data_IF_328591052725
#
_entry.id   IF_328591052725
#
_cell.length_a   1.000
_cell.length_b   1.000
_cell.length_c   1.000
_cell.angle_alpha   90.00
_cell.angle_beta   90.00
_cell.angle_gamma   90.00
#
_symmetry.space_group_name_H-M   'P 1'
#
loop_
_entity.id
_entity.type
_entity.pdbx_description
1 polymer ?
#
# COMPACT_ATOMS: atom_id res chain seq x y z
N UNK A 1 35.24 -23.15 43.59
CA UNK A 1 35.64 -22.38 42.75
C UNK A 1 35.01 -21.95 41.59
N UNK A 2 34.18 -20.64 42.11
CA UNK A 2 34.40 -19.64 41.08
C UNK A 2 33.52 -20.00 39.19
N UNK A 3 32.18 -19.84 39.23
CA UNK A 3 31.13 -19.65 38.55
C UNK A 3 31.37 -17.88 37.95
N UNK A 4 32.03 -17.87 36.61
CA UNK A 4 32.07 -16.42 36.20
C UNK A 4 30.57 -16.25 35.29
N UNK A 5 29.52 -15.25 35.95
CA UNK A 5 28.40 -14.94 35.58
C UNK A 5 29.02 -13.47 34.40
N UNK A 6 28.75 -13.75 33.23
CA UNK A 6 28.73 -12.77 32.26
C UNK A 6 27.41 -12.29 31.95
N UNK A 7 27.61 -10.75 32.76
CA UNK A 7 26.41 -9.85 32.63
C UNK A 7 26.78 -9.33 31.05
N UNK A 8 25.43 -9.88 29.96
CA UNK A 8 25.67 -8.92 28.69
C UNK A 8 24.91 -7.47 29.04
N UNK A 9 25.70 -6.48 29.50
CA UNK A 9 25.11 -5.29 29.47
C UNK A 9 24.82 -4.67 28.01
N UNK A 10 23.61 -4.33 27.85
CA UNK A 10 22.75 -4.52 26.58
C UNK A 10 22.93 -3.00 26.80
N UNK A 11 23.50 -2.11 25.85
CA UNK A 11 23.69 -0.52 25.98
C UNK A 11 21.86 0.34 25.51
N UNK A 12 21.82 1.11 26.13
CA UNK A 12 20.40 1.80 26.02
C UNK A 12 20.16 2.36 24.47
N UNK A 13 19.69 1.86 24.04
CA UNK A 13 19.70 2.18 22.12
C UNK A 13 19.48 3.57 22.67
N UNK A 14 19.64 4.89 22.33
CA UNK A 14 19.64 6.17 22.08
C UNK A 14 18.71 6.21 21.42
N UNK A 15 17.34 6.42 21.80
CA UNK A 15 16.25 7.11 21.21
C UNK A 15 16.46 8.27 20.53
N UNK A 16 16.01 9.21 19.17
CA UNK A 16 16.21 10.05 18.27
C UNK A 16 15.43 11.01 19.78
N UNK A 17 16.29 12.19 19.83
CA UNK A 17 15.22 13.08 20.92
C UNK A 17 14.20 13.30 20.33
N UNK A 18 13.51 13.45 22.30
CA UNK A 18 12.24 13.36 21.66
C UNK A 18 11.66 15.26 21.90
N UNK A 19 11.12 15.50 20.78
CA UNK A 19 11.04 17.00 20.08
C UNK A 19 10.87 17.98 21.69
N UNK A 20 11.36 19.27 21.52
CA UNK A 20 10.91 19.88 22.74
C UNK A 20 9.79 20.60 22.13
N UNK A 21 8.91 20.88 23.18
CA UNK A 21 7.36 21.48 23.09
C UNK A 21 7.86 23.03 22.32
N UNK A 22 7.14 23.05 21.22
CA UNK A 22 7.32 24.63 20.40
C UNK A 22 8.85 24.12 19.24
N UNK A 23 8.96 23.13 18.67
CA UNK A 23 9.68 22.58 17.95
C UNK A 23 9.50 23.14 16.27
N UNK A 24 10.16 23.53 15.53
CA UNK A 24 10.28 23.77 13.89
C UNK A 24 10.80 22.54 12.94
N UNK A 25 9.68 22.51 12.64
CA UNK A 25 10.07 21.50 11.35
C UNK A 25 9.57 22.22 9.96
N UNK A 26 10.34 21.67 8.57
CA UNK A 26 10.10 21.95 7.24
C UNK A 26 8.36 20.79 7.42
N UNK A 27 8.64 19.78 7.52
CA UNK A 27 7.27 18.53 7.22
C UNK A 27 7.00 18.11 8.34
N UNK A 28 5.76 18.25 8.63
CA UNK A 28 5.14 17.16 9.82
C UNK A 28 4.37 15.96 9.03
N UNK A 29 4.67 14.63 8.71
CA UNK A 29 3.85 13.51 8.56
C UNK A 29 2.60 13.09 9.18
N UNK A 30 1.55 12.35 9.25
CA UNK A 30 0.57 12.02 10.46
C UNK A 30 0.55 11.28 9.57
N UNK A 31 0.50 9.73 10.27
CA UNK A 31 0.25 8.33 9.99
C UNK A 31 1.82 7.54 9.58
N UNK A 32 2.38 7.20 10.53
CA UNK A 32 3.43 6.10 10.39
C UNK A 32 3.17 4.93 9.69
N UNK A 33 1.92 4.36 8.77
CA UNK A 33 2.52 3.49 8.22
C UNK A 33 3.28 3.17 6.99
N UNK A 34 2.89 2.24 6.11
CA UNK A 34 4.04 2.05 4.94
C UNK A 34 3.75 3.13 4.01
N UNK A 35 3.34 3.65 3.71
CA UNK A 35 3.29 5.55 3.24
C UNK A 35 4.03 6.17 3.45
N UNK A 36 3.89 6.94 4.47
CA UNK A 36 4.02 7.71 5.66
C UNK A 36 5.65 7.79 5.95
N UNK A 37 5.81 6.40 6.52
CA UNK A 37 6.96 6.22 6.70
C UNK A 37 8.17 6.10 5.43
N UNK A 38 7.53 5.80 4.49
CA UNK A 38 8.32 5.83 2.96
C UNK A 38 8.07 6.93 2.67
N UNK A 39 7.52 7.77 2.78
CA UNK A 39 7.40 9.16 2.78
C UNK A 39 8.59 9.81 3.58
N UNK A 40 8.85 9.67 4.54
CA UNK A 40 9.69 10.02 5.45
C UNK A 40 11.45 9.72 4.93
N UNK A 41 11.25 8.24 5.05
CA UNK A 41 12.80 7.89 4.32
C UNK A 41 12.72 8.58 2.84
N UNK A 42 12.25 8.61 1.79
CA UNK A 42 12.53 9.09 0.56
C UNK A 42 12.90 10.70 1.00
N UNK A 43 12.59 11.77 1.69
CA UNK A 43 13.13 13.07 2.90
C UNK A 43 14.03 13.11 3.44
N UNK A 44 14.89 11.95 3.31
CA UNK A 44 15.68 11.65 5.09
C UNK A 44 16.87 12.65 4.56
N UNK A 45 17.61 12.51 3.80
CA UNK A 45 18.49 12.90 2.63
C UNK A 45 18.04 14.10 1.55
N UNK A 46 17.33 14.96 2.23
CA UNK A 46 16.69 16.05 1.54
C UNK A 46 16.99 17.11 2.17
N UNK A 47 17.75 17.18 3.55
CA UNK A 47 17.93 18.35 3.74
C UNK A 47 16.75 18.95 4.85
N UNK A 48 15.58 18.30 4.98
CA UNK A 48 14.45 18.96 5.28
C UNK A 48 14.31 18.29 6.51
N UNK A 49 13.81 19.12 7.91
CA UNK A 49 13.92 18.70 9.29
C UNK A 49 12.23 18.19 9.09
N UNK A 50 12.33 16.62 9.06
CA UNK A 50 11.00 16.01 9.25
C UNK A 50 10.80 15.35 10.41
N UNK A 51 9.19 15.98 10.76
CA UNK A 51 8.48 14.91 11.98
C UNK A 51 7.88 13.74 11.76
N UNK A 52 7.63 12.87 11.81
CA UNK A 52 6.72 11.58 12.05
C UNK A 52 5.85 11.05 13.01
N UNK A 53 4.64 11.16 13.15
CA UNK A 53 3.70 11.45 14.17
C UNK A 53 3.10 10.13 14.00
N UNK A 54 2.92 8.96 14.35
CA UNK A 54 2.13 7.81 14.27
C UNK A 54 1.44 7.47 15.61
N UNK A 55 -0.31 7.61 15.47
CA UNK A 55 -0.79 7.39 16.61
C UNK A 55 -0.75 5.80 17.53
N UNK A 56 -0.15 5.21 16.34
CA UNK A 56 0.26 3.84 17.11
C UNK A 56 1.43 3.34 18.00
N UNK A 57 1.08 2.61 18.69
CA UNK A 57 2.68 2.08 19.40
C UNK A 57 3.77 1.36 18.09
N UNK A 58 5.05 1.54 18.10
CA UNK A 58 5.93 1.18 17.25
C UNK A 58 5.35 -0.26 16.93
N UNK A 59 5.37 -1.18 17.93
CA UNK A 59 4.99 -2.87 18.06
C UNK A 59 3.62 -3.23 17.27
N UNK A 60 2.43 -2.16 17.73
CA UNK A 60 0.93 -2.25 16.78
C UNK A 60 1.10 -2.46 15.86
N UNK A 61 1.85 -1.16 14.97
CA UNK A 61 2.38 -0.72 13.42
C UNK A 61 2.59 -1.68 13.00
N UNK A 62 3.67 -2.40 13.65
CA UNK A 62 4.57 -4.03 12.20
C UNK A 62 3.67 -5.05 12.24
N UNK A 63 3.03 -5.38 13.45
CA UNK A 63 1.94 -6.43 13.88
C UNK A 63 0.98 -6.55 12.68
N UNK A 64 0.60 -5.55 12.07
CA UNK A 64 -0.54 -5.23 11.17
C UNK A 64 -0.03 -7.03 10.23
N UNK A 65 -1.10 -7.83 10.10
CA UNK A 65 -1.29 -8.85 9.18
C UNK A 65 -1.68 -8.63 7.67
N UNK A 66 -1.64 -7.65 7.34
CA UNK A 66 -1.57 -7.06 5.59
C UNK A 66 -0.44 -7.87 5.16
N UNK A 67 -1.33 -8.24 3.80
CA UNK A 67 -0.38 -8.46 2.80
C UNK A 67 -0.32 -7.60 1.58
N UNK A 68 0.91 -7.29 0.59
CA UNK A 68 0.51 -6.44 -0.06
C UNK A 68 1.33 -7.01 -1.85
N UNK A 69 0.72 -7.17 -2.82
CA UNK A 69 1.35 -7.06 -4.23
C UNK A 69 2.48 -5.79 -4.16
N UNK A 70 3.16 -6.27 -4.36
CA UNK A 70 4.20 -4.89 -4.80
C UNK A 70 4.78 -5.02 -6.27
N UNK A 71 4.16 -3.62 -6.65
CA UNK A 71 4.63 -3.78 -8.31
C UNK A 71 6.05 -3.08 -8.59
N UNK A 72 6.31 -3.64 -9.93
CA UNK A 72 7.81 -3.31 -10.42
C UNK A 72 7.98 -1.69 -10.03
N UNK A 73 7.44 -0.82 -10.53
CA UNK A 73 7.53 0.58 -10.46
C UNK A 73 7.60 0.53 -8.84
N UNK A 74 6.85 0.46 -7.93
CA UNK A 74 7.21 0.26 -6.56
C UNK A 74 8.48 -0.33 -5.82
N UNK A 75 8.81 -1.09 -6.21
CA UNK A 75 10.08 -2.32 -6.05
C UNK A 75 11.38 -1.07 -6.56
N UNK A 76 11.17 -0.16 -7.66
CA UNK A 76 12.16 0.93 -8.23
C UNK A 76 12.26 2.00 -7.16
N UNK A 77 11.16 2.42 -6.77
CA UNK A 77 10.61 4.07 -6.08
C UNK A 77 11.56 2.91 -4.29
N UNK A 78 11.58 2.10 -3.50
CA UNK A 78 11.81 1.61 -2.59
C UNK A 78 13.38 1.53 -2.82
N UNK A 79 14.22 1.02 -3.59
CA UNK A 79 15.54 0.94 -4.46
C UNK A 79 15.99 2.33 -4.21
N UNK A 80 15.45 3.18 -5.33
CA UNK A 80 15.67 4.49 -5.01
C UNK A 80 15.99 5.45 -3.61
N UNK A 81 14.50 5.03 -2.84
CA UNK A 81 14.95 5.59 -1.62
C UNK A 81 15.98 4.78 -0.87
N UNK A 82 16.80 3.81 -1.20
CA UNK A 82 17.61 3.06 -0.40
C UNK A 82 17.28 2.09 0.75
N UNK A 83 16.13 1.38 0.84
CA UNK A 83 15.68 0.34 1.29
C UNK A 83 15.27 -0.96 1.00
N UNK A 84 15.82 -1.12 -0.81
CA UNK A 84 15.06 -1.93 -1.14
C UNK A 84 15.86 -3.55 -0.85
N UNK A 85 17.37 -3.37 -0.63
CA UNK A 85 18.20 -4.29 -0.99
C UNK A 85 17.86 -5.40 0.76
N UNK A 86 17.50 -4.37 1.57
CA UNK A 86 17.03 -5.07 3.18
C UNK A 86 15.36 -5.74 2.89
N UNK A 87 14.87 -5.36 2.44
CA UNK A 87 12.66 -5.65 2.26
C UNK A 87 13.31 -6.48 1.50
N UNK A 88 13.95 -7.05 0.23
CA UNK A 88 13.82 -8.11 -1.26
C UNK A 88 14.03 -9.42 -0.46
N UNK A 89 14.96 -9.48 0.69
CA UNK A 89 15.47 -11.34 1.02
C UNK A 89 13.83 -11.42 1.79
N UNK A 90 13.39 -10.85 2.51
CA UNK A 90 12.08 -11.00 3.16
C UNK A 90 11.13 -11.37 2.78
N UNK A 91 10.47 -10.99 0.97
CA UNK A 91 9.59 -11.27 0.50
C UNK A 91 9.48 -11.83 -0.78
N UNK A 92 8.70 -12.65 -1.49
CA UNK A 92 8.93 -13.24 -2.37
C UNK A 92 8.47 -12.73 -3.91
N UNK A 93 9.15 -12.84 -4.74
CA UNK A 93 8.93 -12.47 -6.17
C UNK A 93 7.99 -13.42 -6.96
N UNK A 94 7.42 -12.65 -7.82
CA UNK A 94 6.26 -13.67 -9.00
C UNK A 94 7.05 -13.71 -10.13
N UNK A 95 6.90 -14.68 -10.82
CA UNK A 95 7.33 -15.15 -12.45
C UNK A 95 6.23 -15.55 -13.00
N UNK A 96 4.96 -15.22 -12.78
CA UNK A 96 3.82 -15.38 -13.48
C UNK A 96 2.69 -14.98 -12.82
N UNK A 97 1.90 -14.72 -13.52
CA UNK A 97 0.22 -14.12 -13.30
C UNK A 97 -0.52 -15.21 -13.94
N UNK A 98 -1.16 -16.22 -13.48
CA UNK A 98 -2.77 -16.64 -14.14
C UNK A 98 -3.73 -16.16 -13.56
N UNK A 99 -4.60 -15.81 -14.98
CA UNK A 99 -5.97 -14.84 -14.65
C UNK A 99 -7.01 -15.78 -15.60
N UNK A 100 -8.17 -15.46 -14.63
CA UNK A 100 -9.28 -16.96 -14.98
C UNK A 100 -10.45 -16.53 -14.79
N UNK A 101 -11.57 -16.82 -15.47
CA UNK A 101 -12.45 -16.74 -15.45
C UNK A 101 -13.69 -17.78 -15.47
N UNK A 102 -13.90 -17.61 -13.26
CA UNK A 102 -14.49 -18.60 -13.40
C UNK A 102 -13.87 -20.14 -13.70
N UNK A 103 -14.67 -21.12 -13.83
CA UNK A 103 -14.84 -22.26 -14.39
C UNK A 103 -14.59 -22.78 -15.95
N UNK A 104 -14.34 -21.40 -16.51
CA UNK A 104 -14.77 -21.64 -17.94
C UNK A 104 -13.11 -21.59 -18.65
N UNK A 105 -12.60 -22.71 -19.61
CA UNK A 105 -11.75 -23.11 -19.84
C UNK A 105 -10.89 -22.13 -20.43
N UNK A 106 -9.48 -22.18 -20.13
CA UNK A 106 -8.73 -21.09 -20.88
C UNK A 106 -7.92 -19.80 -19.61
N UNK A 107 -7.14 -19.74 -18.90
CA UNK A 107 -6.60 -18.58 -18.61
C UNK A 107 -5.48 -18.02 -19.42
N UNK A 108 -5.40 -16.69 -19.07
CA UNK A 108 -4.41 -15.55 -19.43
C UNK A 108 -3.37 -15.89 -18.56
N UNK A 109 -1.94 -15.92 -19.07
CA UNK A 109 -0.69 -16.32 -18.41
C UNK A 109 0.13 -15.09 -19.32
N UNK A 110 0.78 -14.44 -18.14
CA UNK A 110 1.32 -13.28 -18.11
C UNK A 110 2.78 -13.84 -17.25
N UNK A 111 3.74 -14.08 -18.56
CA UNK A 111 5.54 -13.94 -17.89
C UNK A 111 6.16 -12.71 -17.88
N UNK A 112 7.46 -12.83 -17.67
CA UNK A 112 8.21 -11.66 -17.58
C UNK A 112 8.91 -11.20 -18.96
N UNK A 113 8.69 -12.51 -19.81
CA UNK A 113 9.15 -11.76 -20.98
C UNK A 113 8.27 -11.15 -21.89
N UNK A 114 6.90 -10.98 -21.64
CA UNK A 114 6.19 -10.02 -21.96
C UNK A 114 6.46 -8.47 -21.84
N UNK A 115 7.12 -8.32 -20.77
CA UNK A 115 8.13 -6.87 -20.38
C UNK A 115 9.41 -7.16 -20.65
N UNK A 116 10.19 -7.86 -21.51
CA UNK A 116 11.63 -7.82 -20.59
C UNK A 116 12.26 -7.78 -19.44
N UNK A 117 11.47 -8.62 -18.75
CA UNK A 117 12.02 -8.39 -17.48
C UNK A 117 12.34 -10.09 -16.84
N UNK A 118 13.01 -10.05 -15.72
CA UNK A 118 12.84 -11.06 -14.94
C UNK A 118 12.19 -11.67 -14.03
N UNK A 119 11.28 -10.76 -13.69
CA UNK A 119 10.13 -10.40 -12.35
C UNK A 119 8.98 -10.21 -13.55
N UNK A 120 7.43 -10.25 -12.32
CA UNK A 120 6.37 -9.09 -12.75
C UNK A 120 6.02 -8.50 -11.34
N UNK A 121 6.53 -8.89 -10.42
CA UNK A 121 6.34 -8.16 -8.89
C UNK A 121 6.83 -8.85 -7.88
N UNK A 122 6.11 -8.62 -6.89
CA UNK A 122 6.21 -9.09 -5.77
C UNK A 122 5.20 -9.14 -4.39
N UNK A 123 5.44 -10.26 -3.76
CA UNK A 123 4.62 -10.23 -2.47
C UNK A 123 4.77 -10.05 -1.47
N UNK A 124 4.90 -9.04 -0.51
CA UNK A 124 5.62 -8.90 0.92
C UNK A 124 4.43 -8.53 2.20
N UNK A 125 4.90 -9.01 3.55
CA UNK A 125 3.72 -8.98 4.26
C UNK A 125 3.90 -7.61 4.96
N UNK A 126 3.13 -7.04 5.72
CA UNK A 126 3.56 -5.79 6.23
C UNK A 126 4.89 -5.52 7.14
N UNK A 127 4.82 -6.53 8.10
CA UNK A 127 5.93 -6.59 8.93
C UNK A 127 7.17 -5.91 8.32
N UNK A 128 8.12 -6.94 7.31
CA UNK A 128 9.32 -6.84 6.89
C UNK A 128 9.45 -5.46 6.21
N UNK A 129 7.97 -4.72 5.95
CA UNK A 129 8.24 -3.46 4.88
C UNK A 129 7.91 -2.67 5.93
N UNK A 130 7.05 -2.48 6.94
CA UNK A 130 7.35 -1.33 7.82
C UNK A 130 8.56 -1.40 8.64
N UNK A 131 9.55 -2.71 9.55
CA UNK A 131 10.08 -2.88 10.02
C UNK A 131 11.25 -2.20 9.60
N UNK A 132 11.68 -2.73 8.58
CA UNK A 132 12.77 -1.72 7.39
C UNK A 132 12.95 -0.88 7.69
N UNK A 133 11.74 0.29 6.90
CA UNK A 133 11.31 1.39 6.80
C UNK A 133 11.82 2.25 7.82
N UNK A 134 11.18 2.06 9.19
CA UNK A 134 11.28 2.08 10.40
C UNK A 134 13.30 1.89 11.05
N UNK A 135 13.49 1.10 10.71
CA UNK A 135 14.90 0.67 11.13
C UNK A 135 16.06 1.22 10.29
N UNK A 136 15.58 2.11 9.30
CA UNK A 136 16.25 3.17 8.37
C UNK A 136 16.00 4.45 8.40
N UNK A 137 15.08 4.81 9.03
CA UNK A 137 14.98 5.70 9.88
C UNK A 137 15.59 5.88 11.47
N UNK A 138 15.74 5.16 11.53
CA UNK A 138 16.54 4.97 13.37
C UNK A 138 17.98 5.63 12.85
N UNK A 139 18.29 5.59 11.59
CA UNK A 139 19.41 5.83 11.47
C UNK A 139 19.63 7.34 10.94
N UNK A 140 18.45 8.23 11.08
CA UNK A 140 18.67 9.70 10.47
C UNK A 140 18.62 10.79 11.65
N UNK A 141 19.22 11.47 11.31
CA UNK A 141 19.30 12.86 12.41
C UNK A 141 18.30 13.49 12.05
N UNK A 142 17.40 14.07 10.36
CA UNK A 142 17.03 14.47 10.19
C UNK A 142 15.68 14.37 10.32
N UNK A 143 14.86 13.07 10.84
CA UNK A 143 13.60 12.75 10.66
C UNK A 143 13.31 12.09 12.20
N UNK A 144 12.55 12.89 12.35
CA UNK A 144 11.73 12.66 13.91
C UNK A 144 10.97 11.43 14.09
N UNK A 145 10.91 10.70 14.71
CA UNK A 145 9.86 9.96 14.92
C UNK A 145 9.23 9.68 16.06
N UNK A 146 8.14 9.85 16.14
CA UNK A 146 7.14 9.83 17.43
C UNK A 146 5.93 8.68 17.48
N UNK A 147 6.10 7.63 18.15
CA UNK A 147 5.01 6.73 18.08
C UNK A 147 4.16 7.02 19.30
N UNK A 148 2.98 6.63 19.61
CA UNK A 148 2.01 6.81 20.57
C UNK A 148 1.52 8.28 20.83
N UNK A 149 1.29 8.33 19.62
CA UNK A 149 1.80 10.05 19.34
C UNK A 149 0.05 10.45 18.59
N UNK A 150 -1.21 10.32 18.75
CA UNK A 150 -2.12 10.63 18.45
C UNK A 150 -2.51 12.21 17.84
N UNK A 151 -2.27 12.54 16.53
CA UNK A 151 -2.76 14.54 16.19
C UNK A 151 -4.15 14.70 16.65
N UNK A 152 -4.58 15.43 17.63
CA UNK A 152 -5.50 15.92 18.04
C UNK A 152 -6.71 17.31 17.34
N UNK A 153 -5.52 17.93 16.66
CA UNK A 153 -5.70 19.20 16.21
C UNK A 153 -4.91 20.04 15.18
N UNK A 154 -5.18 20.45 14.32
CA UNK A 154 -4.19 21.51 12.98
C UNK A 154 -4.91 22.56 13.12
N UNK A 155 -4.06 23.43 13.30
CA UNK A 155 -3.94 25.19 13.06
C UNK A 155 -3.62 25.59 11.67
N UNK A 156 -4.00 25.74 10.71
CA UNK A 156 -3.24 26.18 9.53
C UNK A 156 -3.29 27.85 9.18
N UNK A 157 -1.91 28.12 9.72
CA UNK A 157 -1.65 29.44 9.30
C UNK A 157 -1.24 29.57 7.84
N UNK A 158 -0.89 31.66 7.84
CA UNK A 158 -0.13 31.53 6.49
C UNK A 158 0.95 31.19 6.00
N UNK A 159 2.08 30.89 6.83
CA UNK A 159 2.93 30.28 6.47
C UNK A 159 3.42 29.10 7.05
N UNK A 160 2.79 28.61 8.30
CA UNK A 160 3.00 27.36 9.17
C UNK A 160 1.85 26.83 9.07
N UNK A 161 1.90 25.53 9.66
CA UNK A 161 0.98 24.77 10.39
C UNK A 161 1.39 24.70 11.80
N UNK A 162 0.44 24.58 12.74
CA UNK A 162 0.75 24.04 14.32
C UNK A 162 -0.10 22.88 14.33
N UNK A 163 0.93 21.82 14.96
CA UNK A 163 -0.08 20.07 15.02
C UNK A 163 0.41 19.88 16.51
N UNK A 164 -1.17 19.55 17.12
CA UNK A 164 -1.09 19.30 18.11
C UNK A 164 -1.05 18.19 18.64
N UNK A 165 -0.10 17.02 19.16
CA UNK A 165 -0.64 15.78 19.51
C UNK A 165 -0.38 15.33 20.85
N UNK A 166 -1.11 14.22 21.30
CA UNK A 166 -1.02 13.76 22.35
C UNK A 166 0.35 12.73 22.76
N UNK A 167 1.74 12.93 23.26
CA UNK A 167 2.36 12.15 24.14
C UNK A 167 2.45 11.86 25.06
N UNK A 168 2.90 10.62 25.73
CA UNK A 168 2.99 10.36 27.39
C UNK A 168 1.59 10.96 28.36
N UNK A 169 0.58 10.67 28.01
CA UNK A 169 -0.43 12.07 28.82
C UNK A 169 -0.21 13.08 28.49
N UNK A 170 0.92 13.60 27.86
CA UNK A 170 1.04 15.08 27.63
C UNK A 170 0.31 15.42 26.65
N UNK A 171 -0.15 16.86 25.86
CA UNK A 171 -0.50 17.52 24.84
C UNK A 171 0.88 18.12 24.51
N UNK A 172 1.33 18.21 23.01
CA UNK A 172 2.45 18.73 22.88
C UNK A 172 2.40 19.44 21.19
N UNK A 173 2.70 20.27 21.24
CA UNK A 173 2.75 21.55 19.94
C UNK A 173 3.82 21.34 18.95
N UNK A 174 4.01 21.37 18.46
CA UNK A 174 5.19 21.48 16.75
C UNK A 174 4.35 22.28 15.63
N UNK A 175 5.45 22.82 15.36
CA UNK A 175 4.88 23.80 13.86
C UNK A 175 5.66 23.14 12.93
N UNK A 176 4.87 22.99 11.17
CA UNK A 176 5.48 22.74 10.12
C UNK A 176 4.89 23.74 9.35
N UNK A 177 5.77 23.70 8.17
CA UNK A 177 5.64 24.51 7.07
C UNK A 177 4.35 23.23 5.94
N UNK A 178 4.62 22.59 6.33
CA UNK A 178 3.66 22.09 5.26
C UNK A 178 3.39 20.16 6.20
N UNK A 179 1.81 19.87 6.49
CA UNK A 179 1.23 18.79 6.55
C UNK A 179 1.05 17.78 5.68
N UNK A 180 1.12 16.87 5.58
CA UNK A 180 1.45 15.48 4.70
C UNK A 180 0.06 14.02 5.54
N UNK A 181 -0.75 14.14 5.45
CA UNK A 181 -1.69 13.24 6.07
C UNK A 181 -1.59 11.77 5.13
N UNK A 182 -1.13 10.87 5.65
CA UNK A 182 -0.67 9.62 5.99
C UNK A 182 -1.53 8.36 6.88
N UNK A 183 -2.83 8.92 7.36
CA UNK A 183 -3.35 8.62 8.48
C UNK A 183 -4.32 7.94 7.99
N UNK A 184 -4.64 7.38 6.51
CA UNK A 184 -5.24 6.30 6.16
C UNK A 184 -6.73 6.56 5.79
N UNK A 185 -7.34 5.60 5.27
CA UNK A 185 -8.75 6.19 4.38
C UNK A 185 -9.89 6.64 5.25
N UNK A 186 -9.84 6.59 6.71
CA UNK A 186 -10.84 7.26 7.75
C UNK A 186 -10.21 8.18 7.97
N UNK A 187 -8.96 9.34 7.16
CA UNK A 187 -8.37 10.55 7.56
C UNK A 187 -9.04 11.71 8.18
N UNK A 188 -8.93 11.89 9.55
CA UNK A 188 -9.76 12.66 10.11
C UNK A 188 -8.68 14.11 9.58
N UNK A 189 -7.61 14.26 9.16
CA UNK A 189 -7.14 15.27 8.64
C UNK A 189 -7.65 15.64 7.84
N UNK A 190 -8.28 14.82 6.77
CA UNK A 190 -9.34 14.97 5.42
C UNK A 190 -10.21 16.16 5.88
N UNK A 191 -11.01 15.42 6.64
CA UNK A 191 -12.63 15.54 7.07
C UNK A 191 -12.40 16.62 7.48
N UNK A 192 -11.49 17.14 8.86
CA UNK A 192 -11.14 18.56 9.63
C UNK A 192 -10.80 19.63 8.34
N UNK A 193 -9.87 19.09 7.33
CA UNK A 193 -10.05 19.93 6.40
C UNK A 193 -10.98 20.52 5.47
N UNK A 194 -12.21 19.88 5.57
CA UNK A 194 -13.54 19.95 4.93
C UNK A 194 -13.27 19.67 3.11
N UNK A 195 -12.21 18.66 3.16
CA UNK A 195 -11.93 17.72 2.15
C UNK A 195 -13.16 16.65 1.75
N UNK A 196 -14.01 17.07 0.48
CA UNK A 196 -15.06 15.87 0.21
C UNK A 196 -14.33 14.58 0.12
N UNK A 197 -14.97 13.88 -0.60
CA UNK A 197 -14.51 12.55 -1.08
C UNK A 197 -16.22 12.08 -2.16
N UNK A 198 -15.64 11.40 -3.44
CA UNK A 198 -16.51 10.82 -4.09
C UNK A 198 -16.05 9.35 -4.00
N UNK A 199 -17.41 8.52 -4.13
CA UNK A 199 -17.33 6.70 -4.48
C UNK A 199 -18.38 6.14 -3.78
N UNK A 200 -17.93 5.04 -3.43
CA UNK A 200 -19.13 4.13 -3.31
C UNK A 200 -18.71 2.95 -2.51
N UNK A 201 -19.52 2.15 -1.93
CA UNK A 201 -19.24 1.34 -1.33
C UNK A 201 -19.44 0.10 -2.14
N UNK A 202 -18.79 -1.15 -2.18
CA UNK A 202 -19.42 -2.11 -3.18
C UNK A 202 -20.24 -2.84 -2.16
N UNK A 203 -20.98 -3.80 -3.40
CA UNK A 203 -21.84 -5.20 -2.29
C UNK A 203 -20.73 -6.44 -1.92
N UNK A 204 -19.57 -5.97 -1.78
CA UNK A 204 -18.90 -6.84 -1.08
C UNK A 204 -17.77 -6.87 -0.38
N UNK A 205 -17.55 -7.97 0.21
CA UNK A 205 -16.18 -7.60 1.55
C UNK A 205 -15.03 -8.36 0.78
N UNK A 206 -13.51 -8.53 1.58
CA UNK A 206 -12.66 -9.56 0.82
C UNK A 206 -12.90 -9.81 2.73
N UNK A 207 -12.47 -10.51 2.61
CA UNK A 207 -12.03 -12.04 3.42
C UNK A 207 -10.48 -12.39 3.21
N UNK A 208 -9.27 -11.94 4.01
CA UNK A 208 -7.76 -12.27 3.55
C UNK A 208 -7.44 -13.52 4.79
N UNK A 209 -6.68 -14.09 4.57
CA UNK A 209 -6.08 -15.28 4.75
C UNK A 209 -4.75 -15.73 4.36
N UNK A 210 -4.15 -16.30 5.39
CA UNK A 210 -2.51 -17.15 4.64
C UNK A 210 -3.22 -18.74 4.49
N UNK A 211 -2.75 -19.51 3.94
CA UNK A 211 -2.49 -20.70 4.12
C UNK A 211 -1.15 -21.67 3.27
N UNK A 212 -0.77 -22.21 3.90
CA UNK A 212 0.20 -23.53 3.53
C UNK A 212 -0.43 -24.94 2.57
N UNK A 213 -0.04 -24.30 0.95
CA UNK A 213 -0.37 -25.61 0.33
C UNK A 213 0.60 -26.64 0.32
N UNK A 214 0.06 -27.59 -0.13
CA UNK A 214 0.82 -29.29 0.30
C UNK A 214 1.95 -29.35 -0.90
N UNK A 215 1.50 -28.57 -2.28
CA UNK A 215 2.54 -28.75 -3.63
C UNK A 215 2.88 -27.05 -3.45
N UNK A 216 3.95 -26.96 -4.23
CA UNK A 216 4.67 -25.42 -4.54
C UNK A 216 3.61 -24.86 -5.10
N UNK A 217 3.84 -23.10 -4.73
CA UNK A 217 3.11 -22.65 -5.67
C UNK A 217 3.96 -21.66 -6.83
N UNK A 218 5.34 -22.25 -6.84
CA UNK A 218 6.23 -22.02 -8.14
C UNK A 218 5.88 -20.58 -8.61
N UNK A 219 6.01 -19.89 -7.46
CA UNK A 219 5.70 -18.15 -7.47
C UNK A 219 5.10 -17.77 -8.74
N UNK A 220 4.03 -18.23 -8.59
CA UNK A 220 2.51 -18.13 -9.67
C UNK A 220 1.63 -17.14 -8.86
N UNK A 221 1.22 -15.88 -9.42
CA UNK A 221 0.08 -15.26 -8.09
C UNK A 221 -1.02 -15.79 -9.37
N UNK A 222 -1.99 -15.98 -8.83
CA UNK A 222 -3.25 -16.21 -9.56
C UNK A 222 -4.51 -14.95 -9.24
N UNK A 223 -5.37 -14.85 -10.24
CA UNK A 223 -6.13 -14.03 -10.17
C UNK A 223 -7.49 -14.56 -10.37
N UNK A 224 -8.47 -15.23 -9.96
CA UNK A 224 -9.61 -16.28 -10.63
C UNK A 224 -11.05 -15.42 -10.24
N UNK A 225 -11.35 -14.84 -11.35
CA UNK A 225 -12.36 -13.72 -11.05
C UNK A 225 -13.89 -15.11 -11.47
N UNK A 226 -14.86 -14.68 -10.52
CA UNK A 226 -16.23 -15.01 -10.54
C UNK A 226 -17.02 -13.90 -9.88
N UNK A 227 -18.49 -14.42 -10.52
CA UNK A 227 -19.95 -13.53 -10.36
C UNK A 227 -20.16 -13.22 -9.07
N UNK A 228 -19.71 -14.12 -7.92
CA UNK A 228 -19.61 -13.04 -6.36
C UNK A 228 -17.97 -12.28 -6.15
N UNK A 229 -17.23 -12.38 -6.88
CA UNK A 229 -16.06 -11.26 -6.62
C UNK A 229 -14.62 -12.04 -7.14
N UNK A 230 -14.10 -12.01 -7.21
CA UNK A 230 -12.28 -12.02 -7.29
C UNK A 230 -11.67 -12.57 -6.70
N UNK A 231 -11.10 -13.81 -6.41
CA UNK A 231 -10.54 -14.30 -5.87
C UNK A 231 -8.52 -14.78 -5.83
N UNK A 232 -7.63 -13.95 -5.62
CA UNK A 232 -6.29 -13.90 -5.15
C UNK A 232 -5.12 -14.87 -4.80
N UNK A 233 -4.99 -15.26 -5.10
CA UNK A 233 -3.97 -16.10 -4.54
C UNK A 233 -2.29 -15.87 -4.99
N UNK A 234 -1.46 -14.93 -3.85
CA UNK A 234 -0.38 -14.53 -3.48
C UNK A 234 0.70 -15.49 -3.35
N UNK A 235 1.80 -16.10 -3.84
CA UNK A 235 3.27 -16.43 -2.95
C UNK A 235 3.56 -15.49 -2.47
N UNK A 236 3.60 -16.29 -1.14
CA UNK A 236 4.57 -15.81 0.27
C UNK A 236 5.36 -16.44 0.37
N UNK A 237 7.10 -16.15 0.98
CA UNK A 237 8.15 -16.80 1.37
C UNK A 237 7.60 -18.44 2.14
N UNK A 238 8.55 -19.20 2.29
CA UNK A 238 8.32 -20.41 3.18
C UNK A 238 7.08 -21.57 2.14
N UNK A 239 6.91 -21.36 1.07
CA UNK A 239 5.89 -22.34 0.53
C UNK A 239 4.43 -21.53 1.71
N UNK A 240 4.08 -20.32 1.36
CA UNK A 240 2.93 -19.67 1.89
C UNK A 240 2.04 -19.28 0.64
N UNK A 241 1.18 -19.31 1.09
CA UNK A 241 0.02 -18.35 0.10
C UNK A 241 -0.88 -17.38 1.26
N UNK A 242 -0.69 -16.23 0.30
CA UNK A 242 -1.67 -15.42 0.97
C UNK A 242 -2.75 -15.45 0.10
N UNK A 243 -4.24 -15.53 0.36
CA UNK A 243 -5.83 -15.21 0.00
C UNK A 243 -6.35 -14.08 0.14
N UNK A 244 -6.99 -13.53 -0.67
CA UNK A 244 -7.77 -12.42 -0.91
C UNK A 244 -9.41 -12.94 -1.82
N UNK A 245 -10.15 -13.28 -0.64
CA UNK A 245 -11.56 -14.07 -1.02
C UNK A 245 -12.29 -12.74 -1.08
N UNK A 246 -13.05 -12.27 -2.26
CA UNK A 246 -13.72 -11.07 -2.15
C UNK A 246 -15.36 -11.96 -2.71
N UNK A 247 -16.00 -11.38 -1.24
CA UNK A 247 -17.76 -12.17 -1.79
C UNK A 247 -18.44 -11.10 -1.74
N UNK A 248 -20.01 -11.70 -1.82
CA UNK A 248 -20.96 -10.78 -1.24
C UNK A 248 -20.88 -10.49 0.05
N UNK A 249 -21.41 -9.33 0.71
CA UNK A 249 -21.33 -9.07 2.67
C UNK A 249 -21.85 -9.97 3.24
N UNK A 250 -23.15 -10.32 2.68
CA UNK A 250 -23.53 -11.52 3.49
C UNK A 250 -22.92 -13.23 3.41
N UNK A 251 -22.37 -13.49 2.65
CA UNK A 251 -21.69 -14.60 2.07
C UNK A 251 -20.11 -14.70 2.84
N UNK A 252 -19.31 -13.31 2.89
CA UNK A 252 -18.34 -13.03 3.50
C UNK A 252 -18.30 -12.73 4.95
N UNK A 253 -19.24 -12.11 5.47
CA UNK A 253 -19.75 -12.65 7.20
C UNK A 253 -19.99 -14.15 7.13
N UNK A 254 -20.32 -14.91 6.78
CA UNK A 254 -21.13 -16.23 6.88
C UNK A 254 -19.60 -17.54 6.88
N UNK A 255 -18.93 -16.98 5.46
CA UNK A 255 -17.12 -17.18 5.94
C UNK A 255 -16.43 -16.88 7.25
N UNK A 256 -16.32 -16.23 7.79
CA UNK A 256 -16.01 -16.08 8.97
C UNK A 256 -16.60 -16.19 10.09
N UNK A 257 -18.16 -16.75 10.25
CA UNK A 257 -18.63 -17.77 11.36
C UNK A 257 -18.45 -19.38 11.33
N UNK A 258 -17.58 -19.88 9.95
CA UNK A 258 -17.51 -21.23 9.85
C UNK A 258 -16.37 -21.64 10.86
N UNK A 259 -16.86 -22.55 11.61
CA UNK A 259 -15.80 -23.27 11.73
C UNK A 259 -14.40 -23.85 11.26
N UNK A 260 -13.49 -24.34 11.33
CA UNK A 260 -12.11 -24.55 10.59
C UNK A 260 -12.10 -25.77 9.28
N UNK A 261 -13.20 -26.73 9.85
CA UNK A 261 -13.13 -27.31 9.05
C UNK A 261 -14.16 -27.33 8.32
N UNK A 262 -15.27 -26.65 8.32
CA UNK A 262 -16.33 -26.17 7.26
C UNK A 262 -15.48 -25.17 6.30
N UNK A 263 -15.09 -24.75 7.25
CA UNK A 263 -14.19 -23.52 6.09
C UNK A 263 -12.84 -23.93 5.32
N UNK A 264 -12.69 -25.22 5.58
CA UNK A 264 -11.25 -25.48 4.68
C UNK A 264 -12.11 -26.08 3.57
N UNK A 265 -12.89 -26.93 4.08
CA UNK A 265 -13.68 -27.62 2.40
C UNK A 265 -14.38 -26.67 1.75
N UNK A 266 -14.96 -25.70 1.99
CA UNK A 266 -15.22 -24.16 1.08
C UNK A 266 -14.06 -23.27 0.65
N UNK A 267 -13.26 -23.45 1.28
CA UNK A 267 -11.61 -23.21 0.93
C UNK A 267 -10.80 -24.03 -0.15
N UNK A 268 -10.99 -25.33 -0.36
CA UNK A 268 -10.81 -25.99 -1.25
C UNK A 268 -11.50 -25.89 -2.51
N UNK A 269 -12.91 -25.75 -2.36
CA UNK A 269 -13.62 -25.98 -3.65
C UNK A 269 -13.47 -24.78 -4.21
N UNK A 270 -13.02 -23.76 -3.67
CA UNK A 270 -12.90 -22.04 -4.48
C UNK A 270 -10.96 -22.17 -4.97
N UNK A 271 -10.24 -22.76 -3.88
CA UNK A 271 -8.58 -22.66 -4.01
C UNK A 271 -8.28 -23.84 -5.71
N UNK A 272 -9.02 -25.06 -5.67
CA UNK A 272 -8.87 -25.95 -6.56
C UNK A 272 -7.72 -26.81 -6.23
N UNK A 273 -7.11 -27.76 -7.42
CA UNK A 273 -6.09 -29.27 -6.62
C UNK A 273 -4.89 -28.70 -7.48
N UNK A 274 -5.26 -27.56 -7.83
CA UNK A 274 -3.66 -27.24 -8.25
C UNK A 274 -2.02 -27.34 -7.78
N UNK A 275 -2.47 -26.78 -6.34
CA UNK A 275 -1.46 -26.69 -5.65
C UNK A 275 -1.83 -27.62 -4.93
N UNK A 276 -2.72 -28.87 -4.77
CA UNK A 276 -3.07 -30.05 -3.38
C UNK A 276 -3.84 -29.47 -2.60
N UNK A 277 -3.80 -30.09 -1.42
CA UNK A 277 -4.55 -29.78 -0.26
C UNK A 277 -3.67 -28.58 0.54
N UNK A 278 -4.92 -27.74 0.85
CA UNK A 278 -4.54 -26.35 1.73
C UNK A 278 -5.05 -26.55 3.17
N UNK A 279 -4.14 -25.76 3.79
CA UNK A 279 -4.18 -25.47 5.32
C UNK A 279 -4.23 -24.42 5.77
N UNK A 280 -4.99 -23.91 6.73
CA UNK A 280 -4.76 -22.66 7.50
C UNK A 280 -3.78 -22.27 8.22
N UNK A 281 -3.02 -21.11 7.79
CA UNK A 281 -1.58 -20.70 8.58
C UNK A 281 -2.11 -19.63 9.08
N UNK A 282 -2.98 -18.56 9.31
CA UNK A 282 -3.60 -17.32 10.24
C UNK A 282 -4.79 -17.63 10.92
N UNK A 283 -5.53 -16.35 11.08
CA UNK A 283 -6.16 -16.02 11.61
C UNK A 283 -6.97 -15.67 10.19
N UNK A 284 -8.43 -15.50 9.70
CA UNK A 284 -9.35 -14.86 8.60
C UNK A 284 -9.08 -13.45 9.33
N UNK A 285 -9.02 -12.46 8.18
CA UNK A 285 -9.50 -11.07 8.35
C UNK A 285 -10.75 -10.48 7.69
N UNK A 286 -11.67 -9.66 8.17
CA UNK A 286 -12.95 -9.34 6.94
C UNK A 286 -12.66 -7.88 6.84
N UNK A 287 -12.41 -7.27 5.80
CA UNK A 287 -12.78 -6.01 5.57
C UNK A 287 -13.69 -5.34 4.18
N UNK A 288 -14.42 -4.43 4.53
CA UNK A 288 -15.28 -4.22 3.37
C UNK A 288 -14.57 -3.31 2.29
N UNK A 289 -15.05 -3.20 1.03
CA UNK A 289 -14.37 -2.76 -0.11
C UNK A 289 -15.13 -1.55 -0.61
N UNK A 290 -14.26 -0.81 -0.75
CA UNK A 290 -14.32 0.91 -0.83
C UNK A 290 -14.22 1.23 -2.36
N UNK A 291 -14.48 2.37 -3.43
CA UNK A 291 -13.77 3.15 -4.03
C UNK A 291 -14.30 4.17 -3.56
N UNK A 292 -12.81 5.00 -2.90
CA UNK A 292 -12.88 6.50 -2.70
C UNK A 292 -11.67 7.38 -3.76
N UNK A 293 -12.26 8.61 -3.90
CA UNK A 293 -11.66 9.64 -4.23
C UNK A 293 -11.87 10.89 -3.64
N UNK A 294 -10.63 11.43 -3.20
CA UNK A 294 -10.73 12.87 -2.52
C UNK A 294 -10.97 14.15 -3.68
N UNK A 295 -12.00 15.05 -3.28
CA UNK A 295 -12.33 16.23 -4.58
C UNK A 295 -11.10 16.93 -5.05
N UNK A 296 -9.88 16.92 -3.59
CA UNK A 296 -8.46 17.51 -3.84
C UNK A 296 -7.78 17.22 -2.96
N UNK A 297 -6.51 16.75 -3.28
CA UNK A 297 -5.11 16.34 -2.74
C UNK A 297 -4.53 17.18 -2.07
N UNK A 298 -4.54 18.42 -2.28
CA UNK A 298 -4.05 19.74 -1.46
C UNK A 298 -5.07 20.78 -1.16
N UNK A 299 -4.30 21.13 0.12
CA UNK A 299 -4.86 22.60 0.59
C UNK A 299 -3.44 23.47 0.97
N UNK A 300 -3.60 24.89 1.04
CA UNK A 300 -2.40 25.49 1.92
C UNK A 300 -2.38 24.92 2.99
N UNK A 301 -0.54 24.61 2.66
CA UNK A 301 -0.14 23.83 4.18
C UNK A 301 -0.64 22.33 4.65
N UNK A 302 -0.81 21.70 3.42
CA UNK A 302 -1.91 20.28 3.59
C UNK A 302 -1.33 19.56 1.82
N UNK A 303 -0.74 18.13 2.22
CA UNK A 303 -1.25 17.44 0.71
C UNK A 303 -1.58 15.91 2.02
N UNK A 304 -2.42 15.41 0.75
CA UNK A 304 -2.73 13.84 1.26
C UNK A 304 -2.41 12.73 0.40
N UNK A 305 -1.79 11.62 1.21
CA UNK A 305 -0.96 10.97 0.18
C UNK A 305 -1.73 9.50 0.60
N UNK A 306 -1.93 8.23 -0.26
CA UNK A 306 -2.22 7.35 0.17
C UNK A 306 -3.56 7.30 0.42
N UNK A 307 -3.91 6.22 1.10
CA UNK A 307 -5.84 5.79 1.65
C UNK A 307 -6.56 7.01 1.65
N UNK A 308 -5.47 8.01 2.39
CA UNK A 308 -6.09 9.11 3.18
C UNK A 308 -6.41 10.21 1.79
N UNK A 309 -5.50 9.98 0.19
CA UNK A 309 -6.25 10.99 -0.87
C UNK A 309 -7.39 9.98 -1.45
N UNK A 310 -7.15 8.43 -1.50
CA UNK A 310 -8.03 7.55 -2.40
C UNK A 310 -8.06 6.44 -2.12
N UNK A 311 -8.67 5.43 -2.39
CA UNK A 311 -8.94 3.88 -2.11
C UNK A 311 -9.83 3.37 -3.20
N UNK A 312 -8.78 2.12 -3.69
CA UNK A 312 -9.07 0.90 -4.94
C UNK A 312 -9.98 -0.11 -4.45
N UNK A 313 -10.78 -0.39 -5.29
CA UNK A 313 -10.96 -2.25 -5.57
C UNK A 313 -9.78 -3.18 -5.34
N UNK A 314 -9.24 -3.68 -4.40
CA UNK A 314 -8.31 -4.78 -4.07
C UNK A 314 -7.99 -5.44 -5.32
N UNK A 315 -8.46 -5.55 -5.96
CA UNK A 315 -8.27 -6.79 -7.52
C UNK A 315 -6.84 -6.01 -7.83
N UNK A 316 -5.85 -6.70 -8.12
CA UNK A 316 -4.81 -6.60 -8.67
C UNK A 316 -3.69 -5.73 -7.16
N UNK A 317 -4.27 -5.32 -6.45
CA UNK A 317 -3.48 -5.35 -5.32
C UNK A 317 -3.01 -3.67 -5.51
N UNK A 318 -3.72 -2.46 -5.73
CA UNK A 318 -3.14 -1.70 -6.17
C UNK A 318 -2.68 -0.56 -5.02
N UNK A 319 -3.67 -0.89 -4.04
CA UNK A 319 -3.60 0.66 -3.15
C UNK A 319 -2.17 0.98 -2.53
N UNK A 320 -1.76 0.34 -1.61
CA UNK A 320 -0.16 0.71 -1.57
C UNK A 320 0.78 1.25 -2.49
N UNK A 321 0.34 0.28 -3.70
CA UNK A 321 1.29 0.84 -4.95
C UNK A 321 0.46 2.13 -5.39
N UNK A 322 -0.18 2.28 -5.24
CA UNK A 322 -0.87 4.18 -5.57
C UNK A 322 -0.42 5.10 -4.49
N UNK A 323 -0.28 4.82 -3.45
CA UNK A 323 0.40 5.66 -1.96
C UNK A 323 1.84 5.89 -2.16
N UNK A 324 3.13 4.61 -2.78
CA UNK A 324 3.80 5.02 -3.02
C UNK A 324 4.52 5.51 -4.03
N UNK A 325 4.00 5.73 -5.09
CA UNK A 325 3.65 6.32 -6.14
C UNK A 325 3.08 7.86 -5.72
N UNK A 326 2.62 8.17 -5.15
CA UNK A 326 2.00 9.84 -4.21
C UNK A 326 3.11 10.19 -3.52
N UNK A 327 3.90 9.24 -2.90
CA UNK A 327 5.17 10.08 -1.84
C UNK A 327 6.13 10.19 -2.73
N UNK A 328 6.57 9.13 -3.55
CA UNK A 328 7.39 9.66 -4.57
C UNK A 328 7.49 10.64 -5.73
N UNK A 329 5.92 11.07 -6.18
CA UNK A 329 5.86 12.21 -6.63
C UNK A 329 5.84 13.83 -5.72
N UNK A 330 5.25 13.59 -5.08
CA UNK A 330 5.62 14.47 -3.59
C UNK A 330 6.67 14.94 -3.19
N UNK A 331 7.48 13.80 -2.99
CA UNK A 331 8.76 14.07 -2.61
C UNK A 331 9.96 14.64 -3.92
N UNK A 332 9.48 14.80 -4.92
CA UNK A 332 9.77 15.04 -6.40
C UNK A 332 9.78 16.40 -6.20
N UNK A 333 8.61 16.91 -5.90
CA UNK A 333 7.81 18.35 -6.05
C UNK A 333 8.98 19.41 -5.11
N UNK A 334 8.63 18.58 -3.81
CA UNK A 334 9.31 19.33 -2.31
C UNK A 334 10.49 19.74 -2.75
N UNK A 335 11.61 18.30 -3.49
CA UNK A 335 12.73 18.64 -3.10
C UNK A 335 12.82 19.81 -4.32
N UNK A 336 12.35 19.60 -5.41
CA UNK A 336 12.50 20.51 -6.42
C UNK A 336 12.14 22.04 -6.02
N UNK A 337 11.11 22.14 -5.38
CA UNK A 337 10.56 23.37 -4.59
C UNK A 337 11.58 23.95 -3.81
N UNK A 338 12.33 23.19 -2.94
CA UNK A 338 13.26 23.36 -1.85
C UNK A 338 14.85 24.04 -2.44
N UNK A 339 14.65 23.00 -3.22
CA UNK A 339 15.97 23.97 -4.53
C UNK A 339 16.06 25.10 -5.08
N UNK A 340 14.63 25.15 -5.43
CA UNK A 340 14.22 26.51 -6.51
C UNK A 340 13.88 27.76 -5.50
N UNK A 341 13.84 27.25 -3.97
CA UNK A 341 13.94 28.43 -2.59
C UNK A 341 11.99 29.15 -3.09
N UNK A 342 11.51 28.15 -3.19
CA UNK A 342 10.03 28.17 -3.13
C UNK A 342 8.93 27.34 -2.23
N UNK A 343 8.15 28.27 -1.26
CA UNK A 343 7.53 27.94 -0.41
C UNK A 343 6.72 26.73 -0.77
N UNK A 344 6.97 25.60 -0.22
CA UNK A 344 6.75 23.90 -0.77
C UNK A 344 5.57 23.80 -0.01
N UNK A 345 5.02 24.98 1.12
CA UNK A 345 3.77 24.70 1.81
C UNK A 345 2.74 25.40 1.40
N UNK A 346 2.90 26.13 -0.21
CA UNK A 346 2.51 26.94 -1.00
C UNK A 346 1.32 26.01 -1.71
N UNK A 347 -0.05 26.92 -1.97
CA UNK A 347 -1.02 25.75 -2.58
C UNK A 347 -0.52 25.65 -4.07
N UNK A 348 0.46 26.81 -5.03
CA UNK A 348 0.78 26.58 -6.02
C UNK A 348 1.80 25.38 -6.93
N UNK A 349 2.59 25.45 -5.28
CA UNK A 349 3.22 24.24 -5.71
C UNK A 349 3.20 22.72 -5.51
N UNK A 350 1.97 22.65 -4.29
CA UNK A 350 1.15 21.62 -4.24
C UNK A 350 0.51 20.95 -5.15
N UNK A 351 0.19 21.91 -5.87
CA UNK A 351 -1.20 21.41 -7.14
C UNK A 351 0.11 21.07 -8.48
N UNK A 352 1.50 21.03 -8.32
CA UNK A 352 2.14 20.38 -9.10
C UNK A 352 1.58 18.65 -8.63
N UNK A 353 1.89 18.56 -7.35
CA UNK A 353 2.10 17.00 -7.13
C UNK A 353 0.49 16.53 -7.41
N UNK A 354 -0.71 17.18 -6.71
CA UNK A 354 -1.85 16.46 -7.16
C UNK A 354 -2.32 16.87 -8.71
N UNK A 355 -2.03 17.59 -9.93
CA UNK A 355 -2.29 17.71 -11.08
C UNK A 355 -1.26 16.59 -11.82
N UNK A 356 -0.45 16.04 -10.86
CA UNK A 356 -0.07 14.62 -11.25
C UNK A 356 -0.69 13.45 -11.52
N UNK A 357 -0.99 13.37 -9.73
CA UNK A 357 -1.16 11.83 -9.10
C UNK A 357 -2.23 11.60 -9.35
N UNK A 358 -3.47 12.58 -9.57
CA UNK A 358 -4.93 12.62 -9.36
C UNK A 358 -5.15 12.05 -10.94
N UNK A 359 -4.48 12.00 -11.97
CA UNK A 359 -5.26 11.52 -13.13
C UNK A 359 -4.84 10.58 -13.18
N UNK A 360 -3.60 10.25 -12.85
CA UNK A 360 -2.79 8.88 -12.62
C UNK A 360 -3.39 7.65 -11.61
N UNK A 361 -4.02 8.13 -10.57
CA UNK A 361 -4.73 7.44 -9.55
C UNK A 361 -6.16 7.52 -10.12
N UNK A 362 -7.11 8.43 -11.16
CA UNK A 362 -8.42 8.03 -11.42
C UNK A 362 -8.22 6.98 -12.46
N UNK A 363 -7.59 7.05 -13.27
CA UNK A 363 -6.69 5.84 -14.33
C UNK A 363 -6.53 4.45 -13.77
N UNK A 364 -6.16 3.97 -12.36
CA UNK A 364 -6.40 2.89 -11.98
C UNK A 364 -7.47 2.63 -10.68
N UNK A 365 -8.07 3.96 -10.36
CA UNK A 365 -9.47 3.93 -10.05
C UNK A 365 -10.02 3.06 -10.75
N UNK A 366 -10.84 3.65 -11.57
CA UNK A 366 -11.73 3.39 -12.77
C UNK A 366 -11.50 2.30 -13.38
N UNK A 367 -9.77 1.63 -13.39
CA UNK A 367 -9.69 0.95 -14.52
C UNK A 367 -9.92 -1.13 -13.49
N UNK A 368 -9.79 -0.76 -12.04
CA UNK A 368 -10.22 -1.54 -10.96
C UNK A 368 -11.49 -1.63 -10.77
N UNK A 369 -11.97 -0.67 -10.92
CA UNK A 369 -13.90 -0.56 -11.03
C UNK A 369 -14.62 -1.35 -12.63
N UNK A 370 -13.91 -1.19 -13.31
CA UNK A 370 -13.95 -1.43 -14.54
C UNK A 370 -14.13 -3.44 -14.54
N UNK A 371 -12.61 -3.57 -14.04
CA UNK A 371 -12.58 -5.20 -13.33
C UNK A 371 -13.38 -5.70 -12.79
N UNK A 372 -13.84 -5.11 -11.95
CA UNK A 372 -14.72 -5.66 -10.82
C UNK A 372 -16.10 -5.95 -11.47
N UNK A 373 -16.64 -4.76 -11.71
CA UNK A 373 -18.20 -4.68 -12.50
C UNK A 373 -18.07 -6.00 -13.49
N UNK A 374 -16.75 -5.76 -14.68
CA UNK A 374 -17.12 -6.54 -15.41
C UNK A 374 -17.33 -8.34 -15.28
N UNK A 375 -15.93 -8.69 -14.56
CA UNK A 375 -16.22 -9.74 -13.90
C UNK A 375 -17.43 -10.47 -12.48
N UNK A 376 -17.17 -9.56 -12.03
CA UNK A 376 -18.73 -10.03 -10.83
C UNK A 376 -19.85 -9.68 -11.45
N UNK A 377 -20.30 -10.07 -12.87
CA UNK A 377 -21.52 -9.70 -13.13
C UNK A 377 -21.93 -11.33 -14.47
N UNK A 378 -23.22 -11.46 -14.45
CA UNK A 378 -23.23 -12.51 -15.36
C UNK A 378 -24.46 -11.98 -16.16
N UNK A 379 -24.68 -10.69 -16.44
CA UNK A 379 -24.94 -10.14 -17.72
C UNK A 379 -24.64 -10.33 -19.33
N UNK A 380 -25.46 -11.26 -20.26
CA UNK A 380 -24.76 -11.92 -21.11
C UNK A 380 -23.89 -11.21 -22.14
N UNK A 381 -24.23 -9.57 -22.18
CA UNK A 381 -23.13 -8.42 -23.31
C UNK A 381 -21.94 -8.66 -22.69
N UNK A 382 -21.99 -8.45 -21.59
CA UNK A 382 -20.61 -8.25 -20.40
C UNK A 382 -20.08 -9.54 -19.98
N UNK A 383 -20.63 -10.41 -20.44
CA UNK A 383 -20.00 -11.37 -20.35
C UNK A 383 -19.41 -12.19 -21.47
N UNK A 384 -19.66 -11.82 -22.90
CA UNK A 384 -19.36 -11.46 -24.11
C UNK A 384 -18.00 -10.91 -24.37
N UNK A 385 -18.03 -9.13 -23.72
CA UNK A 385 -16.74 -8.46 -23.89
C UNK A 385 -16.20 -8.66 -22.70
N UNK A 386 -16.12 -9.67 -21.99
CA UNK A 386 -14.92 -9.99 -20.72
C UNK A 386 -14.47 -10.99 -22.30
N UNK A 387 -15.07 -12.13 -22.29
CA UNK A 387 -14.49 -13.46 -23.42
C UNK A 387 -13.57 -12.36 -24.49
N UNK A 388 -14.00 -11.33 -25.16
CA UNK A 388 -13.39 -10.54 -25.90
C UNK A 388 -12.26 -10.28 -25.42
N UNK A 389 -12.12 -9.32 -24.20
CA UNK A 389 -10.89 -8.82 -23.60
C UNK A 389 -10.26 -9.81 -23.05
N UNK A 390 -10.63 -10.86 -22.80
CA UNK A 390 -9.15 -12.03 -22.26
C UNK A 390 -8.79 -12.74 -23.46
N UNK A 391 -9.85 -12.64 -24.60
CA UNK A 391 -9.27 -13.34 -25.93
C UNK A 391 -8.18 -12.29 -26.44
N UNK A 392 -8.50 -11.46 -26.73
CA UNK A 392 -7.19 -10.16 -27.13
C UNK A 392 -5.84 -9.92 -25.97
N UNK A 393 -5.81 -10.46 -24.52
CA UNK A 393 -4.68 -10.70 -23.80
C UNK A 393 -4.05 -11.96 -23.99
N UNK A 394 -4.71 -12.64 -24.38
CA UNK A 394 -3.93 -13.93 -25.02
C UNK A 394 -3.56 -13.84 -26.53
N UNK A 395 -4.14 -12.96 -27.53
CA UNK A 395 -3.77 -13.94 -29.37
C UNK A 395 -3.14 -12.16 -29.39
N UNK A 396 -3.09 -11.04 -28.53
CA UNK A 396 -2.94 -9.66 -29.23
C UNK A 396 -1.73 -9.73 -28.27
N UNK A 397 -0.40 -9.51 -28.60
CA UNK A 397 0.78 -9.08 -27.80
C UNK A 397 0.58 -7.69 -27.33
N UNK A 398 0.77 -6.83 -28.41
CA UNK A 398 0.53 -5.53 -27.57
C UNK A 398 -0.96 -4.84 -26.59
N UNK A 399 -1.84 -5.46 -26.18
CA UNK A 399 -2.53 -5.12 -25.62
C UNK A 399 -2.36 -5.75 -24.63
N UNK A 400 -1.62 -7.23 -24.52
CA UNK A 400 -1.10 -7.96 -23.38
C UNK A 400 0.32 -7.36 -22.63
N UNK A 401 0.62 -6.27 -23.10
CA UNK A 401 1.75 -5.63 -22.85
C UNK A 401 1.51 -4.61 -21.97
N UNK A 402 0.46 -3.89 -22.65
CA UNK A 402 -0.20 -2.68 -22.21
C UNK A 402 -0.85 -2.62 -20.59
N UNK A 403 -1.73 -4.05 -20.93
CA UNK A 403 -2.36 -4.78 -19.50
C UNK A 403 -1.30 -4.42 -18.62
N UNK A 404 -0.05 -4.82 -18.53
CA UNK A 404 0.70 -5.39 -18.09
C UNK A 404 1.57 -4.24 -17.65
N UNK A 405 1.71 -3.34 -18.38
CA UNK A 405 2.99 -1.98 -17.71
C UNK A 405 1.76 -1.09 -17.53
N UNK A 406 0.47 -1.04 -17.18
CA UNK A 406 -0.64 -0.62 -16.15
C UNK A 406 -0.86 -1.08 -15.10
N UNK A 407 -0.61 -2.51 -14.90
CA UNK A 407 -0.92 -3.10 -13.93
C UNK A 407 0.28 -2.73 -12.69
N UNK A 408 1.38 -3.09 -13.55
CA UNK A 408 2.88 -2.88 -12.92
C UNK A 408 3.70 -1.62 -12.81
N UNK A 409 2.82 -0.74 -13.24
CA UNK A 409 3.08 0.53 -12.87
C UNK A 409 4.21 1.35 -13.73
N UNK A 410 4.26 1.10 -15.05
CA UNK A 410 5.44 0.99 -15.99
C UNK A 410 5.01 1.98 -17.11
N UNK A 411 3.50 2.18 -16.58
CA UNK A 411 2.96 3.48 -18.21
C UNK A 411 2.62 4.24 -16.82
N UNK A 412 2.97 5.91 -17.56
CA UNK A 412 2.63 7.21 -16.89
C UNK A 412 4.08 7.63 -17.01
N UNK A 413 4.05 9.00 -16.03
CA UNK A 413 5.52 9.45 -15.52
C UNK A 413 5.90 8.31 -14.46
N UNK A 414 7.14 8.40 -14.58
CA UNK A 414 7.94 7.56 -13.50
C UNK A 414 8.90 8.74 -12.55
N UNK A 415 8.76 8.91 -11.37
CA UNK A 415 8.74 9.56 -10.42
C UNK A 415 10.82 9.74 -10.63
N UNK A 416 11.44 10.23 -10.03
CA UNK A 416 12.83 10.60 -10.33
C UNK A 416 13.56 9.57 -9.24
N UNK A 417 12.85 9.22 -8.20
CA UNK A 417 13.49 8.03 -7.56
C UNK A 417 13.38 6.78 -8.18
N UNK A 418 12.39 6.50 -9.14
CA UNK A 418 12.18 5.00 -9.75
C UNK A 418 12.95 5.04 -10.91
N UNK A 419 13.48 6.24 -11.52
CA UNK A 419 14.74 6.81 -12.30
C UNK A 419 16.00 6.39 -12.14
N UNK A 420 16.44 6.74 -10.87
CA UNK A 420 17.83 6.36 -10.36
C UNK A 420 17.96 5.72 -9.48
N UNK A 421 17.30 4.19 -10.07
CA UNK A 421 17.32 2.72 -9.02
C UNK A 421 18.11 2.23 -9.94
#
# INVERSE_FOLDING_TARGET
>A
MSSLSQSVSGRPQEFAPTPMNGSHYDIAIVGGGVVGSALACALRDSGLQVILLDAQSREAAIARQQVYAVTLLTGQILQGIGVWEAILPQINTFRQIRLSDGDRPGDVRFVPQDLDRDRLGYVAEHTPLLKTLREYLDKSDKVCTICSAPVKEIDYGVDAATVTYEHQGQEQQVTAKLVVAADGGRSPLREAAGIATRGWKYWQSCVTFKVKPEKSHENIAYEKFQASGPFAILPLPGNRCNVVWTAPHGEAKALMELDEAAFRERLQQRFGSEMGRVELASSRYLFPVQLMQSDRYVKPRLALVGDAAHRCHPVGGQGMNLGIRDIAALAEVLQTAQQQGQDFGDLTVLQRYERWRKLENLTILGFTDLLDRTFSNTWFPLVVMRQLGLWGLRHIPPVKVLALRLMTGLLGRQPQLARNA
#
